data_IF_509932873569
#
_entry.id   IF_509932873569
#
_cell.length_a   1.000
_cell.length_b   1.000
_cell.length_c   1.000
_cell.angle_alpha   90.00
_cell.angle_beta   90.00
_cell.angle_gamma   90.00
#
_symmetry.space_group_name_H-M   'P 1'
#
loop_
_entity.id
_entity.type
_entity.pdbx_description
1 polymer ?
#
# COMPACT_ATOMS: atom_id res chain seq x y z
N UNK A 1 47.68 -8.16 -54.93
CA UNK A 1 47.38 -8.07 -56.62
C UNK A 1 46.36 -7.67 -56.38
N UNK A 2 46.26 -5.87 -56.61
CA UNK A 2 46.28 -5.39 -58.10
C UNK A 2 45.25 -5.84 -58.77
N UNK A 3 44.35 -4.57 -58.82
CA UNK A 3 44.12 -3.53 -59.84
C UNK A 3 42.90 -2.77 -59.66
N UNK A 4 42.85 -1.91 -59.49
CA UNK A 4 42.60 -0.61 -60.11
C UNK A 4 41.96 -0.63 -61.82
N UNK A 5 40.63 -0.06 -62.12
CA UNK A 5 41.05 1.05 -63.18
C UNK A 5 39.34 2.03 -63.04
N UNK A 6 39.78 2.84 -62.92
CA UNK A 6 39.09 4.31 -63.36
C UNK A 6 38.41 4.20 -64.73
N UNK A 7 37.08 5.20 -64.65
CA UNK A 7 36.75 6.27 -65.67
C UNK A 7 35.10 6.49 -65.89
N UNK A 8 34.06 7.41 -65.72
CA UNK A 8 34.48 8.79 -66.61
C UNK A 8 33.41 9.43 -66.17
N UNK A 9 33.27 10.76 -65.51
CA UNK A 9 32.10 12.68 -65.69
C UNK A 9 31.21 11.66 -66.56
N UNK A 10 29.99 12.33 -66.25
CA UNK A 10 29.13 13.04 -67.34
C UNK A 10 28.06 14.12 -66.13
N UNK A 11 28.40 15.20 -66.16
CA UNK A 11 28.05 16.29 -65.20
C UNK A 11 26.96 16.93 -65.99
N UNK A 12 25.17 16.91 -65.69
CA UNK A 12 24.16 18.00 -66.45
C UNK A 12 24.16 18.72 -64.77
N UNK A 13 23.97 19.51 -64.85
CA UNK A 13 22.95 20.96 -64.13
C UNK A 13 21.35 20.37 -64.41
N UNK A 14 20.73 20.21 -63.25
CA UNK A 14 19.49 20.48 -63.11
C UNK A 14 19.46 21.09 -62.26
N UNK A 15 18.08 22.78 -62.47
CA UNK A 15 17.63 23.23 -61.43
C UNK A 15 17.51 22.55 -59.75
N UNK A 16 17.45 23.67 -59.32
CA UNK A 16 17.20 24.00 -57.25
C UNK A 16 16.02 24.31 -58.09
N UNK A 17 15.23 23.46 -57.55
CA UNK A 17 13.72 23.64 -57.15
C UNK A 17 13.57 23.71 -55.29
N UNK A 18 13.83 25.08 -54.71
CA UNK A 18 12.91 25.19 -53.63
C UNK A 18 12.14 25.40 -52.95
N UNK A 19 11.29 23.91 -52.59
CA UNK A 19 10.11 23.40 -51.70
C UNK A 19 10.48 23.99 -50.81
N UNK A 20 9.66 25.37 -50.60
CA UNK A 20 9.66 26.17 -49.02
C UNK A 20 8.55 24.98 -48.48
N UNK A 21 8.88 23.91 -47.38
CA UNK A 21 8.30 23.72 -46.63
C UNK A 21 8.01 24.42 -45.81
N UNK A 22 6.38 24.51 -46.11
CA UNK A 22 5.85 25.57 -44.47
C UNK A 22 5.84 24.47 -43.39
N UNK A 23 6.25 25.50 -42.63
CA UNK A 23 5.78 24.67 -41.03
C UNK A 23 3.94 24.07 -41.50
N UNK A 24 4.01 22.60 -40.81
CA UNK A 24 2.16 22.29 -40.82
C UNK A 24 2.07 23.12 -39.22
N UNK A 25 1.51 23.52 -38.89
CA UNK A 25 0.46 23.82 -37.92
C UNK A 25 0.08 22.70 -37.39
N UNK A 26 0.72 22.18 -36.24
CA UNK A 26 0.33 20.92 -35.49
C UNK A 26 -1.10 22.07 -35.25
N UNK A 27 -2.00 22.30 -35.39
CA UNK A 27 -3.31 22.62 -34.54
C UNK A 27 -2.94 22.15 -32.97
N UNK A 28 -2.94 22.64 -31.87
CA UNK A 28 -3.20 21.97 -31.00
C UNK A 28 -4.88 22.08 -31.21
N UNK A 29 -4.91 20.69 -30.18
CA UNK A 29 -6.45 20.65 -30.62
C UNK A 29 -7.18 20.86 -29.24
N UNK A 30 -8.17 21.62 -29.84
CA UNK A 30 -8.84 22.41 -29.03
C UNK A 30 -9.37 22.03 -27.98
N UNK A 31 -8.92 22.07 -26.99
CA UNK A 31 -9.29 21.86 -25.60
C UNK A 31 -10.66 22.59 -25.78
N UNK A 32 -11.76 21.83 -25.49
CA UNK A 32 -13.22 22.60 -24.84
C UNK A 32 -12.85 23.08 -23.71
N UNK A 33 -13.10 24.34 -23.29
CA UNK A 33 -12.95 25.01 -22.07
C UNK A 33 -13.57 24.53 -21.21
N UNK A 34 -12.62 24.55 -19.79
CA UNK A 34 -13.24 23.92 -18.81
C UNK A 34 -14.55 23.78 -18.54
N UNK A 35 -15.18 23.34 -17.60
CA UNK A 35 -16.47 23.57 -17.41
C UNK A 35 -16.40 24.91 -16.60
N UNK A 36 -17.19 25.54 -16.60
CA UNK A 36 -17.68 26.56 -15.84
C UNK A 36 -17.91 26.44 -14.32
N UNK A 37 -17.16 26.62 -13.14
CA UNK A 37 -17.89 26.41 -11.66
C UNK A 37 -19.22 26.34 -11.70
N UNK A 38 -20.20 25.87 -11.07
CA UNK A 38 -21.26 26.06 -10.83
C UNK A 38 -21.14 27.05 -9.59
N UNK A 39 -22.76 27.99 -9.22
CA UNK A 39 -22.35 29.30 -8.38
C UNK A 39 -22.24 28.60 -7.00
N UNK A 40 -22.83 26.92 -6.89
CA UNK A 40 -22.92 26.58 -5.64
C UNK A 40 -21.27 25.84 -5.05
N UNK A 41 -20.71 25.46 -6.40
CA UNK A 41 -19.39 25.39 -6.12
C UNK A 41 -18.20 26.53 -5.69
N UNK A 42 -18.76 27.43 -6.07
CA UNK A 42 -18.07 28.83 -6.35
C UNK A 42 -18.42 29.19 -4.76
N UNK A 43 -19.06 28.68 -4.32
CA UNK A 43 -19.92 29.24 -2.85
C UNK A 43 -19.05 28.98 -1.75
N UNK A 44 -18.90 27.20 -2.15
CA UNK A 44 -18.05 26.72 -0.90
C UNK A 44 -16.75 26.66 -0.74
N UNK A 45 -16.25 26.87 -2.14
CA UNK A 45 -14.86 26.99 -2.56
C UNK A 45 -14.08 28.83 -1.93
N UNK A 46 -14.97 29.82 -2.09
CA UNK A 46 -14.85 30.99 -1.42
C UNK A 46 -15.51 31.34 0.28
N UNK A 47 -15.57 30.00 0.72
CA UNK A 47 -15.86 30.15 1.99
C UNK A 47 -14.63 30.29 2.84
N UNK A 48 -15.20 31.41 3.77
CA UNK A 48 -14.23 31.58 4.92
C UNK A 48 -13.40 30.07 5.88
N UNK A 49 -14.04 29.09 5.96
CA UNK A 49 -13.37 28.06 6.41
C UNK A 49 -12.08 27.60 5.71
N UNK A 50 -12.24 28.08 4.36
CA UNK A 50 -10.84 27.49 3.16
C UNK A 50 -10.29 28.92 2.66
N UNK A 51 -10.36 30.23 3.13
CA UNK A 51 -9.72 31.28 2.38
C UNK A 51 -7.98 30.94 2.52
N UNK A 52 -7.24 30.35 3.69
CA UNK A 52 -6.22 30.06 3.43
C UNK A 52 -5.34 28.62 3.45
N UNK A 53 -6.39 27.94 2.65
CA UNK A 53 -6.28 26.73 1.97
C UNK A 53 -6.05 26.68 0.70
N UNK A 54 -5.50 25.74 0.37
CA UNK A 54 -5.37 25.52 -1.18
C UNK A 54 -6.08 24.25 -1.38
N UNK A 55 -7.27 24.42 -2.46
CA UNK A 55 -8.03 23.41 -2.64
C UNK A 55 -8.06 23.03 -4.16
N UNK A 56 -7.91 21.68 -4.59
CA UNK A 56 -8.13 21.15 -6.17
C UNK A 56 -8.84 20.23 -5.94
N UNK A 57 -10.12 19.91 -7.13
CA UNK A 57 -11.31 19.17 -7.08
C UNK A 57 -10.68 18.93 -8.58
N UNK A 58 -11.15 17.72 -9.10
CA UNK A 58 -11.51 16.67 -9.80
C UNK A 58 -12.71 16.00 -9.34
N UNK A 59 -13.91 15.93 -10.31
CA UNK A 59 -15.01 15.23 -10.54
C UNK A 59 -15.09 14.56 -12.57
N UNK A 60 -15.31 12.75 -12.42
CA UNK A 60 -15.28 12.62 -14.02
C UNK A 60 -16.02 11.84 -13.78
N UNK A 61 -17.14 12.03 -15.03
CA UNK A 61 -18.22 10.64 -15.33
C UNK A 61 -17.64 9.53 -15.90
N UNK A 62 -17.62 8.21 -15.45
CA UNK A 62 -16.75 7.44 -16.25
C UNK A 62 -17.40 6.58 -17.26
N UNK A 63 -18.63 6.49 -17.61
CA UNK A 63 -19.29 6.29 -18.83
C UNK A 63 -18.47 6.98 -20.01
N UNK A 64 -19.07 8.56 -19.83
CA UNK A 64 -18.79 9.51 -20.71
C UNK A 64 -17.43 10.12 -20.78
N UNK A 65 -17.18 9.84 -19.66
CA UNK A 65 -15.67 10.48 -19.71
C UNK A 65 -15.47 12.19 -19.69
N UNK A 66 -16.49 12.58 -19.56
CA UNK A 66 -16.80 14.07 -19.80
C UNK A 66 -16.47 14.69 -18.22
N UNK A 67 -15.63 15.51 -18.37
CA UNK A 67 -15.04 16.43 -16.75
C UNK A 67 -16.32 17.13 -16.32
N UNK A 68 -17.02 17.14 -15.07
CA UNK A 68 -18.05 17.37 -14.25
C UNK A 68 -17.27 19.04 -14.02
N UNK A 69 -16.50 18.70 -13.10
CA UNK A 69 -15.55 19.41 -12.28
C UNK A 69 -14.22 19.54 -12.85
N UNK A 70 -13.67 20.67 -12.60
CA UNK A 70 -11.81 20.64 -12.98
C UNK A 70 -11.47 22.28 -12.16
N UNK A 71 -10.98 22.19 -10.77
CA UNK A 71 -10.69 22.96 -10.20
C UNK A 71 -9.59 22.67 -9.52
N UNK A 72 -7.78 23.45 -9.94
CA UNK A 72 -7.22 22.77 -9.84
C UNK A 72 -6.48 22.34 -9.61
N UNK A 73 -6.66 21.09 -10.29
CA UNK A 73 -7.11 19.73 -10.65
C UNK A 73 -5.60 19.01 -10.91
N UNK A 74 -4.41 20.12 -11.39
CA UNK A 74 -3.45 19.80 -12.11
C UNK A 74 -2.31 19.93 -10.69
N UNK A 75 -2.37 21.09 -9.39
CA UNK A 75 -1.73 20.89 -8.49
C UNK A 75 -1.24 20.03 -7.80
N UNK A 76 -0.18 19.41 -7.50
CA UNK A 76 0.54 18.50 -6.38
C UNK A 76 0.31 18.92 -4.97
N UNK A 77 -0.62 18.22 -4.27
CA UNK A 77 -1.04 18.74 -3.01
C UNK A 77 -0.63 17.45 -2.27
N UNK A 78 -0.71 17.12 -1.11
CA UNK A 78 -0.01 16.57 0.09
C UNK A 78 -1.75 15.90 0.01
N UNK A 79 -1.81 14.03 -0.08
CA UNK A 79 -2.49 13.12 -0.62
C UNK A 79 -3.13 12.85 1.19
N UNK A 80 -2.49 12.93 2.06
CA UNK A 80 -2.64 12.06 3.08
C UNK A 80 -2.98 10.64 2.86
N UNK A 81 -3.88 10.11 3.66
CA UNK A 81 -4.16 8.36 3.54
C UNK A 81 -4.71 8.38 1.95
N UNK A 82 -4.78 9.51 1.46
CA UNK A 82 -5.14 9.20 0.12
C UNK A 82 -4.09 7.97 -0.83
N UNK A 83 -3.22 8.53 -0.41
CA UNK A 83 -1.55 8.02 -1.14
C UNK A 83 -1.72 6.14 -1.25
N UNK A 84 -2.45 5.96 -0.04
CA UNK A 84 -2.81 4.20 -0.05
C UNK A 84 -3.64 3.87 -1.10
N UNK A 85 -4.38 4.52 -2.28
CA UNK A 85 -5.06 3.98 -3.33
C UNK A 85 -3.95 3.44 -4.36
N UNK A 86 -2.82 4.18 -4.69
CA UNK A 86 -1.46 3.87 -5.51
C UNK A 86 -0.72 2.79 -5.08
N UNK A 87 -0.51 2.62 -3.30
CA UNK A 87 0.08 1.11 -3.04
C UNK A 87 -0.98 0.01 -3.04
N UNK A 88 -2.01 0.14 -2.78
CA UNK A 88 -3.20 -1.45 -2.98
C UNK A 88 -3.04 -1.19 -4.22
N UNK A 89 -3.23 -0.65 -5.08
CA UNK A 89 -3.38 -0.51 -6.36
C UNK A 89 -2.39 -1.31 -7.33
N UNK A 90 -1.03 -0.84 -6.82
CA UNK A 90 0.22 -1.78 -7.86
C UNK A 90 0.20 -2.92 -6.96
N UNK A 91 -0.24 -2.96 -5.59
CA UNK A 91 0.10 -4.34 -5.01
C UNK A 91 -0.90 -5.35 -5.64
N UNK A 92 -2.35 -5.02 -6.01
CA UNK A 92 -3.16 -6.09 -6.75
C UNK A 92 -2.72 -5.91 -8.01
N UNK A 93 -2.24 -4.56 -8.80
CA UNK A 93 -2.17 -5.14 -10.35
C UNK A 93 -0.55 -6.37 -10.20
N UNK A 94 0.48 -5.95 -9.37
CA UNK A 94 1.55 -6.85 -9.37
C UNK A 94 1.37 -8.10 -8.78
N UNK A 95 1.03 -8.44 -7.43
CA UNK A 95 0.91 -9.47 -6.56
C UNK A 95 -0.64 -10.55 -6.88
N UNK A 96 -1.69 -9.23 -7.51
CA UNK A 96 -2.70 -10.44 -7.67
C UNK A 96 -3.71 -10.11 -6.43
N UNK A 97 -4.52 -10.48 -6.76
CA UNK A 97 -6.01 -10.72 -5.27
C UNK A 97 -5.62 -11.44 -4.65
N UNK A 98 -5.24 -12.55 -5.14
CA UNK A 98 -5.20 -13.89 -4.76
C UNK A 98 -3.72 -14.15 -3.90
N UNK A 99 -2.94 -13.24 -3.95
CA UNK A 99 -1.07 -13.48 -2.93
C UNK A 99 -1.93 -13.32 -1.39
N UNK A 100 -1.10 -14.62 -1.47
CA UNK A 100 -1.02 -14.83 0.29
C UNK A 100 0.35 -14.46 0.80
N UNK A 101 0.42 -14.00 2.12
CA UNK A 101 1.86 -14.22 2.56
C UNK A 101 1.86 -15.56 3.40
N UNK A 102 2.96 -15.90 3.44
CA UNK A 102 3.50 -17.21 4.41
C UNK A 102 4.34 -16.96 5.16
N UNK A 103 4.52 -16.97 6.83
CA UNK A 103 5.07 -16.80 7.44
C UNK A 103 5.84 -18.63 8.36
N UNK A 104 6.60 -19.16 7.89
CA UNK A 104 6.63 -20.51 7.93
C UNK A 104 7.24 -20.39 9.64
N UNK A 105 6.58 -21.10 10.15
CA UNK A 105 7.90 -21.54 11.91
C UNK A 105 8.62 -23.02 11.58
N UNK A 106 9.62 -23.16 11.80
CA UNK A 106 10.40 -23.90 11.11
C UNK A 106 11.69 -24.47 12.14
N UNK A 107 11.87 -25.50 12.44
CA UNK A 107 12.72 -26.08 13.72
C UNK A 107 14.64 -26.05 13.12
N UNK A 108 15.07 -26.70 13.95
CA UNK A 108 16.73 -26.89 13.77
C UNK A 108 16.84 -28.40 14.56
N UNK A 109 17.78 -29.01 14.27
CA UNK A 109 18.23 -30.52 15.40
C UNK A 109 16.99 -31.39 14.77
N UNK A 110 16.86 -32.47 15.43
CA UNK A 110 16.16 -33.64 15.38
C UNK A 110 15.17 -33.89 16.57
N UNK A 111 13.78 -34.51 15.91
CA UNK A 111 12.59 -34.83 16.74
C UNK A 111 13.42 -36.15 17.62
N UNK A 112 12.94 -35.97 19.10
CA UNK A 112 13.40 -37.07 20.08
C UNK A 112 12.32 -37.32 20.76
N UNK A 113 12.04 -38.81 21.50
CA UNK A 113 10.88 -39.12 22.25
C UNK A 113 10.07 -40.26 21.52
N UNK A 114 9.37 -40.97 22.17
CA UNK A 114 8.86 -42.32 21.64
C UNK A 114 8.18 -42.00 20.25
N UNK A 115 7.38 -40.96 19.92
CA UNK A 115 6.36 -39.89 19.39
C UNK A 115 7.01 -38.76 18.47
N UNK A 116 7.93 -38.45 19.05
CA UNK A 116 8.69 -37.29 18.04
C UNK A 116 8.34 -36.02 18.98
N UNK A 117 7.98 -36.58 20.49
CA UNK A 117 7.39 -34.72 20.87
C UNK A 117 8.09 -33.79 21.17
N UNK A 118 9.58 -33.94 21.07
CA UNK A 118 10.96 -33.13 21.45
C UNK A 118 11.28 -32.93 20.31
N UNK A 119 11.79 -31.17 20.01
CA UNK A 119 12.33 -30.62 19.15
C UNK A 119 13.71 -30.73 20.41
N UNK A 120 14.84 -31.01 19.90
CA UNK A 120 15.88 -30.70 20.09
C UNK A 120 16.71 -29.76 19.55
N UNK A 121 16.70 -28.62 19.66
CA UNK A 121 16.77 -27.84 19.01
C UNK A 121 16.10 -26.65 18.62
N UNK A 122 16.27 -25.22 18.05
CA UNK A 122 15.54 -23.96 18.28
C UNK A 122 14.23 -23.99 17.23
N UNK A 123 13.18 -23.26 17.82
CA UNK A 123 12.13 -22.79 16.63
C UNK A 123 12.73 -21.68 16.02
N UNK A 124 12.06 -21.57 14.90
CA UNK A 124 12.64 -20.37 14.31
C UNK A 124 10.85 -20.20 13.51
N UNK A 125 10.27 -18.46 13.90
CA UNK A 125 9.72 -17.62 13.23
C UNK A 125 10.32 -17.15 11.72
N UNK A 126 10.24 -17.08 11.00
CA UNK A 126 10.51 -16.83 9.62
C UNK A 126 9.87 -16.02 9.06
N UNK A 127 9.85 -14.47 9.22
CA UNK A 127 8.78 -12.82 8.81
C UNK A 127 9.06 -12.99 7.40
N UNK A 128 7.65 -12.84 6.60
CA UNK A 128 7.54 -12.18 5.24
C UNK A 128 7.15 -11.22 4.84
N UNK A 129 6.81 -10.08 5.96
CA UNK A 129 6.08 -9.22 5.52
C UNK A 129 4.36 -9.42 5.81
N UNK A 130 4.15 -10.52 6.31
CA UNK A 130 2.37 -10.92 6.52
C UNK A 130 1.80 -9.82 7.71
N UNK A 131 0.93 -8.99 6.83
CA UNK A 131 0.61 -7.69 7.75
C UNK A 131 -0.55 -7.49 8.46
N UNK A 132 -1.26 -9.26 8.60
CA UNK A 132 -2.65 -9.08 8.86
C UNK A 132 -2.49 -10.14 10.53
N UNK A 133 -1.02 -10.83 10.57
CA UNK A 133 -1.08 -11.72 11.82
C UNK A 133 -1.43 -10.44 12.75
N UNK A 134 -2.81 -11.70 13.61
CA UNK A 134 -3.09 -11.14 14.86
C UNK A 134 -2.85 -12.73 15.55
N UNK A 135 -3.70 -12.57 17.38
CA UNK A 135 -3.17 -13.10 18.50
C UNK A 135 -4.47 -14.35 17.95
N UNK A 136 -4.87 -14.44 17.40
CA UNK A 136 -5.73 -15.37 16.70
C UNK A 136 -5.27 -16.73 16.02
N UNK A 137 -4.52 -16.02 15.00
CA UNK A 137 -3.26 -17.22 14.35
C UNK A 137 -2.29 -17.20 14.95
N UNK A 138 -1.94 -16.87 16.04
CA UNK A 138 -0.59 -17.42 16.55
C UNK A 138 -1.03 -18.28 17.96
N UNK A 139 -2.62 -18.46 17.73
CA UNK A 139 -3.30 -19.26 18.90
C UNK A 139 -3.37 -20.74 18.04
N UNK A 140 -3.92 -20.28 16.88
CA UNK A 140 -4.05 -21.60 16.17
C UNK A 140 -2.89 -22.37 15.46
N UNK A 141 -1.92 -21.64 15.12
CA UNK A 141 -0.12 -22.04 15.47
C UNK A 141 0.06 -23.04 16.44
N UNK A 142 -0.02 -22.43 17.36
CA UNK A 142 0.26 -23.07 18.32
C UNK A 142 -0.09 -24.27 18.76
N UNK A 143 -1.99 -24.40 18.80
CA UNK A 143 -2.15 -25.63 18.93
C UNK A 143 -2.50 -26.20 17.57
N UNK A 144 -1.98 -26.12 17.08
CA UNK A 144 -1.41 -26.74 15.61
C UNK A 144 -0.08 -27.52 15.49
N UNK A 145 0.86 -26.64 16.11
CA UNK A 145 2.31 -27.50 16.75
C UNK A 145 1.78 -28.65 17.55
N UNK A 146 1.22 -28.08 18.95
CA UNK A 146 0.79 -29.41 19.86
C UNK A 146 0.00 -30.49 19.33
N UNK A 147 -0.89 -30.25 18.42
CA UNK A 147 -1.54 -31.44 17.62
C UNK A 147 -0.88 -32.28 16.78
N UNK A 148 0.68 -31.69 16.34
CA UNK A 148 1.29 -32.88 15.72
C UNK A 148 2.55 -33.17 16.40
N UNK A 149 1.95 -33.74 17.67
CA UNK A 149 2.93 -34.09 18.94
C UNK A 149 4.16 -33.54 19.63
N UNK A 150 4.09 -32.18 19.27
CA UNK A 150 5.38 -31.74 20.02
C UNK A 150 4.82 -30.97 21.62
N UNK A 151 5.53 -31.50 22.03
CA UNK A 151 5.31 -30.92 23.75
C UNK A 151 6.05 -30.14 24.00
N UNK A 152 7.73 -30.49 23.74
CA UNK A 152 8.71 -29.40 24.20
C UNK A 152 9.58 -28.96 23.15
N UNK A 153 10.52 -27.55 23.40
CA UNK A 153 11.33 -27.40 22.20
C UNK A 153 12.43 -27.09 23.12
N UNK A 154 13.23 -27.59 23.15
CA UNK A 154 14.63 -27.89 23.99
C UNK A 154 15.94 -26.93 23.06
N UNK A 155 15.03 -25.88 23.36
CA UNK A 155 15.81 -24.77 22.73
C UNK A 155 15.16 -23.07 22.06
N UNK A 156 15.47 -22.31 21.76
CA UNK A 156 15.15 -20.96 21.91
C UNK A 156 13.62 -20.73 20.47
N UNK A 157 13.63 -19.98 20.97
CA UNK A 157 11.99 -19.20 19.84
C UNK A 157 13.37 -17.96 19.33
N UNK A 158 13.60 -18.75 17.89
CA UNK A 158 14.25 -17.12 17.32
C UNK A 158 13.51 -16.77 16.24
N UNK A 159 13.31 -15.42 16.06
CA UNK A 159 12.33 -14.58 15.62
C UNK A 159 13.55 -14.06 14.29
N UNK A 160 13.08 -14.10 13.39
CA UNK A 160 13.79 -13.55 11.95
C UNK A 160 13.34 -12.63 10.97
N UNK A 161 13.36 -11.47 11.13
CA UNK A 161 12.59 -10.70 10.23
C UNK A 161 13.45 -9.47 9.33
N UNK A 162 14.26 -10.53 8.59
CA UNK A 162 15.45 -9.62 7.56
C UNK A 162 14.94 -9.52 6.81
N UNK A 163 13.86 -10.12 6.20
CA UNK A 163 13.17 -9.95 4.99
C UNK A 163 12.76 -8.72 4.56
N UNK A 164 12.71 -7.93 5.69
CA UNK A 164 12.99 -6.41 4.91
C UNK A 164 13.84 -6.05 6.04
N UNK A 165 14.20 -4.38 5.61
CA UNK A 165 15.06 -3.58 5.90
C UNK A 165 15.45 -3.01 7.59
N UNK A 166 16.00 -2.83 8.34
CA UNK A 166 15.96 -2.20 9.53
C UNK A 166 15.32 -0.53 9.38
N UNK A 167 14.88 0.05 8.40
CA UNK A 167 13.90 1.28 8.42
C UNK A 167 12.51 0.73 8.93
N UNK A 168 12.35 0.98 10.37
CA UNK A 168 11.14 0.57 11.27
C UNK A 168 9.77 2.50 10.41
N UNK A 169 10.01 3.41 10.44
CA UNK A 169 9.20 4.01 10.27
C UNK A 169 9.35 4.81 8.81
N UNK A 170 8.84 4.91 7.79
CA UNK A 170 8.35 5.74 6.63
C UNK A 170 8.79 7.32 6.71
N UNK A 171 9.98 7.70 5.95
CA UNK A 171 10.51 8.63 5.80
C UNK A 171 9.46 10.26 6.22
N UNK A 172 10.31 10.94 7.08
CA UNK A 172 9.69 12.44 7.28
C UNK A 172 8.28 11.66 7.97
N UNK A 173 8.30 10.89 8.46
CA UNK A 173 6.50 10.69 9.53
C UNK A 173 6.60 11.54 10.88
N UNK A 174 4.98 12.35 11.11
CA UNK A 174 5.61 13.17 12.01
C UNK A 174 5.52 12.58 13.17
N UNK A 175 6.34 13.57 14.38
CA UNK A 175 6.61 12.93 15.21
C UNK A 175 8.36 10.96 16.00
N UNK A 176 8.36 11.28 14.28
CA UNK A 176 9.54 10.40 14.20
C UNK A 176 9.66 8.96 15.20
N UNK A 177 10.58 8.61 15.50
CA UNK A 177 10.41 7.19 16.44
C UNK A 177 10.32 7.42 17.95
N UNK A 178 9.81 8.52 17.87
CA UNK A 178 9.32 9.18 19.75
C UNK A 178 7.91 8.74 19.53
N UNK A 179 6.80 8.32 18.91
CA UNK A 179 6.06 8.43 19.03
C UNK A 179 5.27 7.45 19.26
N UNK A 180 4.59 6.57 20.42
CA UNK A 180 3.73 5.56 21.03
C UNK A 180 2.87 5.03 20.55
N UNK A 181 1.95 6.59 19.32
CA UNK A 181 0.81 5.67 19.31
C UNK A 181 0.86 4.78 17.86
N UNK A 182 -0.24 4.19 17.83
CA UNK A 182 -0.24 2.54 17.22
C UNK A 182 -0.45 2.77 15.58
N UNK A 183 -1.00 3.97 15.35
CA UNK A 183 -1.17 4.28 14.16
C UNK A 183 0.72 5.03 13.08
N UNK A 184 1.45 5.44 14.24
CA UNK A 184 2.84 5.46 14.18
C UNK A 184 3.44 3.99 14.16
N UNK A 185 3.19 2.59 14.65
CA UNK A 185 3.93 1.48 15.12
C UNK A 185 5.07 1.50 13.74
N UNK A 186 5.69 0.70 14.49
CA UNK A 186 7.14 0.44 13.60
C UNK A 186 6.74 -0.89 12.59
N UNK A 187 7.44 -1.04 11.33
CA UNK A 187 6.82 -1.56 10.66
C UNK A 187 8.09 -3.06 10.55
N UNK A 188 7.96 -4.20 10.46
CA UNK A 188 8.91 -5.49 10.71
C UNK A 188 8.18 -6.45 9.87
N UNK A 189 9.29 -7.58 9.65
CA UNK A 189 8.91 -8.53 8.08
C UNK A 189 8.37 -9.81 9.09
N UNK A 190 8.58 -9.19 10.37
CA UNK A 190 7.34 -10.31 11.54
C UNK A 190 6.76 -9.24 12.45
N UNK A 191 5.79 -10.00 12.21
CA UNK A 191 4.72 -8.28 13.16
C UNK A 191 3.46 -9.21 13.70
N UNK A 192 3.04 -8.88 14.77
CA UNK A 192 1.64 -8.97 15.13
C UNK A 192 0.57 -8.06 15.78
N UNK A 193 -0.48 -8.23 15.62
CA UNK A 193 -1.61 -6.90 15.97
C UNK A 193 -0.94 -6.07 15.91
N UNK A 194 -0.62 -5.51 14.53
CA UNK A 194 -0.68 -4.08 13.58
C UNK A 194 1.36 -3.32 14.45
N UNK A 195 2.04 -4.31 14.93
CA UNK A 195 2.88 -3.74 16.12
C UNK A 195 2.38 -2.82 16.69
N UNK A 196 1.32 -3.36 17.77
CA UNK A 196 0.42 -2.31 18.46
C UNK A 196 0.18 -3.81 19.65
N UNK A 197 -0.16 -3.17 21.16
CA UNK A 197 -1.06 -3.76 22.35
C UNK A 197 -1.43 -3.00 22.43
N UNK A 198 -2.58 -2.99 23.72
CA UNK A 198 -3.55 -2.33 24.26
C UNK A 198 -2.93 -2.53 25.99
N UNK A 199 -2.64 -1.12 26.47
CA UNK A 199 -2.56 -0.39 27.77
C UNK A 199 -3.65 0.16 28.36
N UNK A 200 -4.42 -0.39 28.83
CA UNK A 200 -5.69 0.03 29.59
C UNK A 200 -6.61 0.32 28.24
N UNK A 201 -6.81 1.56 28.15
CA UNK A 201 -7.91 2.04 27.47
C UNK A 201 -7.04 2.91 25.81
N UNK A 202 -5.97 2.50 25.93
CA UNK A 202 -5.06 3.28 24.76
C UNK A 202 -4.11 2.29 24.02
N UNK A 203 -4.07 2.06 22.79
CA UNK A 203 -3.54 1.12 21.93
C UNK A 203 -1.76 2.28 21.94
N UNK A 204 -1.04 1.14 21.60
CA UNK A 204 0.52 1.47 22.28
C UNK A 204 1.45 0.82 21.37
N UNK A 205 2.00 1.48 20.51
CA UNK A 205 3.11 0.80 19.49
C UNK A 205 4.05 0.10 20.59
N UNK A 206 4.41 -1.16 19.46
CA UNK A 206 5.67 -2.40 20.32
C UNK A 206 7.10 -1.56 19.59
N UNK A 207 7.80 -1.42 20.13
CA UNK A 207 9.05 -1.20 20.55
C UNK A 207 9.81 -1.82 19.40
N UNK A 208 10.03 -3.08 19.64
CA UNK A 208 10.46 -4.40 18.34
C UNK A 208 9.28 -5.34 18.28
N UNK A 209 8.96 -5.12 16.63
CA UNK A 209 7.81 -6.02 16.45
C UNK A 209 7.92 -7.74 16.49
N UNK A 210 9.23 -7.81 15.86
CA UNK A 210 9.58 -9.46 15.78
C UNK A 210 9.62 -10.38 17.34
N UNK A 211 10.31 -9.25 18.16
CA UNK A 211 10.73 -9.46 19.45
C UNK A 211 9.17 -9.72 20.06
N UNK A 212 8.31 -8.42 19.76
CA UNK A 212 6.86 -8.91 20.53
C UNK A 212 5.78 -9.78 19.60
N UNK A 213 6.34 -10.37 18.57
CA UNK A 213 5.80 -11.64 17.97
C UNK A 213 6.23 -12.40 18.51
N UNK A 214 7.45 -13.00 18.86
CA UNK A 214 8.35 -13.87 19.52
C UNK A 214 7.22 -14.40 21.18
N UNK A 215 7.65 -12.98 21.70
CA UNK A 215 6.84 -12.99 23.32
C UNK A 215 5.23 -13.63 23.23
N UNK A 216 4.52 -13.22 22.21
CA UNK A 216 3.60 -13.99 22.00
C UNK A 216 2.99 -15.00 21.76
N UNK A 217 3.67 -15.59 20.97
CA UNK A 217 3.79 -17.19 20.22
C UNK A 217 4.75 -17.90 21.48
N UNK A 218 5.60 -17.40 22.16
CA UNK A 218 5.85 -17.94 23.24
C UNK A 218 5.19 -18.57 24.25
N UNK A 219 4.39 -17.35 24.62
CA UNK A 219 3.43 -17.37 25.53
C UNK A 219 1.50 -18.37 25.12
N UNK A 220 1.73 -18.11 24.26
CA UNK A 220 0.75 -19.12 23.17
C UNK A 220 0.96 -20.38 22.97
N UNK A 221 1.96 -21.06 22.81
CA UNK A 221 2.84 -22.50 22.40
C UNK A 221 2.47 -22.69 24.02
N UNK A 222 3.00 -21.99 25.35
CA UNK A 222 2.74 -22.70 26.59
C UNK A 222 1.76 -22.93 26.89
N UNK A 223 0.72 -21.83 26.61
CA UNK A 223 -0.84 -21.90 26.93
C UNK A 223 -1.23 -23.24 26.28
N UNK A 224 -0.87 -23.94 24.58
CA UNK A 224 -1.25 -24.98 23.98
C UNK A 224 -0.65 -25.85 24.39
N UNK A 225 0.36 -26.04 25.33
CA UNK A 225 0.92 -27.66 26.14
C UNK A 225 2.14 -27.46 25.95
N UNK A 226 2.66 -26.49 24.67
CA UNK A 226 4.20 -27.14 24.22
C UNK A 226 5.25 -25.92 24.47
N UNK A 227 6.10 -26.15 25.68
CA UNK A 227 7.22 -25.87 26.60
C UNK A 227 7.91 -25.84 26.05
N UNK A 228 8.95 -23.88 26.17
CA UNK A 228 10.27 -24.00 25.52
C UNK A 228 11.07 -23.57 26.66
N UNK A 229 12.12 -24.51 26.65
CA UNK A 229 13.73 -24.14 27.52
C UNK A 229 14.21 -23.05 27.29
N UNK A 230 14.56 -22.81 25.87
CA UNK A 230 15.10 -21.14 25.92
C UNK A 230 14.38 -20.06 26.05
N UNK A 231 14.74 -18.91 24.96
CA UNK A 231 14.23 -17.55 25.35
C UNK A 231 13.75 -17.45 24.12
N UNK A 232 12.92 -16.21 24.07
CA UNK A 232 12.97 -14.98 22.57
C UNK A 232 14.16 -14.67 21.99
N UNK A 233 14.69 -14.88 21.16
CA UNK A 233 15.74 -13.97 20.73
C UNK A 233 15.64 -13.51 19.08
N UNK A 234 16.92 -13.14 18.58
CA UNK A 234 16.87 -12.89 17.46
C UNK A 234 18.21 -14.39 17.25
N UNK A 235 18.10 -13.96 15.71
CA UNK A 235 19.33 -14.98 15.45
C UNK A 235 20.62 -14.46 15.49
N UNK A 236 21.59 -15.35 15.41
CA UNK A 236 23.44 -15.05 15.67
C UNK A 236 23.63 -15.17 14.62
N UNK A 237 24.81 -14.76 14.64
CA UNK A 237 26.00 -14.47 13.47
C UNK A 237 26.27 -16.01 12.69
N UNK A 238 26.10 -16.89 13.50
CA UNK A 238 27.15 -17.85 13.11
C UNK A 238 25.71 -18.52 12.65
N UNK A 239 24.32 -18.44 13.40
CA UNK A 239 23.57 -19.48 12.80
C UNK A 239 22.79 -18.59 11.33
N UNK A 240 22.94 -17.24 11.32
CA UNK A 240 22.66 -16.83 9.71
C UNK A 240 23.90 -16.94 8.94
N UNK A 241 25.14 -17.26 9.55
CA UNK A 241 25.96 -17.80 7.87
C UNK A 241 25.54 -19.04 7.83
N UNK A 242 25.21 -20.05 9.11
CA UNK A 242 24.96 -21.39 8.11
C UNK A 242 23.58 -21.55 7.42
N UNK A 243 22.57 -20.64 7.76
CA UNK A 243 21.61 -20.72 6.79
C UNK A 243 22.13 -19.99 5.19
N UNK A 244 22.69 -19.02 5.16
CA UNK A 244 23.29 -18.70 3.76
C UNK A 244 23.99 -19.36 3.25
N UNK A 245 25.11 -20.15 3.43
CA UNK A 245 25.97 -21.19 3.68
C UNK A 245 24.97 -22.11 2.33
N UNK A 246 23.83 -22.61 3.02
CA UNK A 246 22.89 -23.89 2.87
C UNK A 246 22.28 -23.34 1.68
N UNK A 247 21.44 -22.23 1.13
CA UNK A 247 21.28 -21.37 0.15
C UNK A 247 21.44 -21.86 -1.28
N UNK A 248 22.91 -22.36 -1.41
CA UNK A 248 23.31 -22.90 -2.38
C UNK A 248 23.78 -24.23 -2.92
N UNK A 249 23.23 -25.07 -1.82
CA UNK A 249 23.71 -26.76 -1.69
C UNK A 249 22.37 -27.41 -2.03
N UNK A 250 21.00 -27.31 -1.94
CA UNK A 250 20.30 -28.26 -2.38
C UNK A 250 19.67 -28.37 -3.50
N UNK A 251 19.65 -29.00 -4.30
CA UNK A 251 18.19 -29.34 -5.57
C UNK A 251 16.90 -29.63 -4.65
N UNK A 252 17.11 -29.81 -3.70
CA UNK A 252 15.69 -30.69 -3.48
C UNK A 252 14.61 -30.00 -2.03
N UNK A 253 15.23 -29.13 -1.73
CA UNK A 253 14.49 -28.34 -0.92
C UNK A 253 13.25 -27.61 -1.54
N UNK A 254 12.87 -28.02 -2.71
CA UNK A 254 11.70 -27.31 -4.03
C UNK A 254 10.71 -26.88 -3.31
N UNK A 255 10.31 -27.85 -1.93
CA UNK A 255 8.67 -27.72 -1.51
C UNK A 255 8.41 -26.59 -0.32
N UNK A 256 9.36 -26.58 0.24
CA UNK A 256 9.21 -25.56 1.21
C UNK A 256 9.38 -23.93 1.00
N UNK A 257 10.60 -24.44 0.50
CA UNK A 257 11.47 -22.66 0.18
C UNK A 257 12.68 -22.35 1.10
N UNK A 258 12.42 -23.45 2.25
CA UNK A 258 13.50 -22.63 3.50
C UNK A 258 15.06 -23.62 3.51
N UNK A 259 15.84 -22.36 3.74
CA UNK A 259 17.23 -23.15 3.89
C UNK A 259 17.57 -24.08 5.08
N UNK A 260 18.47 -25.23 4.09
CA UNK A 260 18.77 -26.31 5.28
C UNK A 260 19.39 -25.25 6.53
N UNK A 261 19.40 -25.90 7.68
CA UNK A 261 19.16 -27.05 8.02
C UNK A 261 17.42 -27.01 8.91
N UNK A 262 16.97 -26.11 8.21
CA UNK A 262 15.73 -25.71 8.93
C UNK A 262 14.58 -26.60 8.50
N UNK A 263 13.77 -27.06 9.23
CA UNK A 263 12.40 -28.24 8.93
C UNK A 263 11.16 -27.38 9.11
N UNK A 264 10.12 -27.37 8.23
CA UNK A 264 9.02 -27.24 8.58
C UNK A 264 8.37 -27.57 9.52
N UNK A 265 7.76 -26.87 10.37
CA UNK A 265 6.67 -27.15 11.20
C UNK A 265 5.31 -26.66 11.25
N UNK A 266 4.91 -25.64 10.88
CA UNK A 266 3.75 -25.41 10.47
C UNK A 266 4.02 -23.92 9.30
N UNK A 267 3.05 -23.36 9.23
CA UNK A 267 2.94 -21.87 8.10
C UNK A 267 1.47 -21.53 8.32
N UNK A 268 1.83 -20.17 8.99
CA UNK A 268 0.80 -19.40 9.43
C UNK A 268 0.18 -18.58 7.69
N UNK A 269 -0.58 -18.82 7.27
CA UNK A 269 -1.01 -17.99 6.04
C UNK A 269 -2.08 -16.78 6.39
N UNK A 270 -1.11 -15.53 5.62
CA UNK A 270 -2.38 -14.24 5.28
C UNK A 270 -3.75 -14.45 4.99
N UNK A 271 -4.87 -13.62 4.84
CA UNK A 271 -5.83 -13.64 4.12
C UNK A 271 -5.55 -13.35 2.92
N UNK A 272 -6.26 -13.45 1.76
CA UNK A 272 -5.69 -12.92 0.31
C UNK A 272 -5.83 -11.02 0.23
N UNK A 273 -5.00 -11.28 -0.48
CA UNK A 273 -4.54 -9.59 -0.63
C UNK A 273 -5.66 -8.93 -0.64
N UNK A 274 -6.61 -9.45 -1.81
CA UNK A 274 -8.01 -8.32 -2.14
C UNK A 274 -8.58 -8.42 -0.88
N UNK A 275 -9.01 -9.33 0.31
CA UNK A 275 -9.17 -8.96 1.30
C UNK A 275 -8.49 -8.35 2.31
N UNK A 276 -7.50 -7.90 2.15
CA UNK A 276 -6.40 -7.07 3.25
C UNK A 276 -6.82 -6.15 2.59
N UNK A 277 -6.51 -5.43 1.31
CA UNK A 277 -6.99 -4.49 0.63
C UNK A 277 -8.10 -3.31 1.44
N UNK A 278 -9.20 -4.45 1.86
CA UNK A 278 -10.08 -4.02 2.86
C UNK A 278 -9.76 -3.13 3.78
N UNK A 279 -8.73 -3.68 4.62
CA UNK A 279 -8.68 -3.70 5.52
C UNK A 279 -7.26 -2.39 5.85
N UNK A 280 -7.06 -2.36 4.56
CA UNK A 280 -6.18 -0.71 4.60
C UNK A 280 -6.72 0.71 4.04
N UNK A 281 -7.65 0.49 2.96
CA UNK A 281 -8.13 1.20 2.62
C UNK A 281 -9.73 1.82 3.35
N UNK A 282 -10.15 0.91 3.92
CA UNK A 282 -11.37 1.28 4.98
C UNK A 282 -11.01 1.86 6.00
N UNK A 283 -10.09 0.63 7.06
CA UNK A 283 -9.55 1.50 8.40
C UNK A 283 -8.15 2.46 8.67
N UNK A 284 -8.03 2.62 6.92
CA UNK A 284 -6.54 3.13 6.63
C UNK A 284 -5.55 3.17 7.72
N UNK A 285 -5.49 1.44 7.59
CA UNK A 285 -3.81 1.11 8.35
C UNK A 285 -2.69 1.40 7.57
N UNK A 286 -1.99 1.89 8.59
CA UNK A 286 -0.52 2.41 7.91
C UNK A 286 0.36 1.31 7.96
N UNK A 287 0.04 0.71 8.83
CA UNK A 287 1.56 -0.37 9.10
C UNK A 287 1.28 -1.43 8.01
N UNK A 288 -0.39 -1.77 7.78
CA UNK A 288 -0.29 -2.57 6.73
C UNK A 288 -0.10 -2.26 5.24
N UNK A 289 -0.32 -0.85 5.08
CA UNK A 289 0.33 -0.27 3.43
C UNK A 289 1.52 -0.14 3.41
N UNK A 290 3.00 0.00 4.60
CA UNK A 290 4.08 0.05 4.34
C UNK A 290 4.20 -1.34 4.39
N UNK A 291 3.82 -2.16 5.17
CA UNK A 291 4.36 -3.79 4.83
C UNK A 291 3.67 -4.32 3.83
N UNK A 292 2.95 -4.10 3.12
CA UNK A 292 2.37 -3.97 1.57
C UNK A 292 3.63 -3.58 0.37
N UNK A 293 4.02 -2.00 0.69
CA UNK A 293 5.02 -0.91 0.30
C UNK A 293 6.34 -1.99 0.05
N UNK A 294 6.93 -3.03 1.12
CA UNK A 294 8.31 -3.19 1.33
C UNK A 294 8.08 -4.72 0.54
N UNK A 295 6.79 -5.58 0.82
CA UNK A 295 6.57 -6.67 -0.16
C UNK A 295 6.91 -6.83 -1.00
N UNK A 296 6.30 -5.33 -1.87
CA UNK A 296 6.35 -5.14 -3.04
C UNK A 296 8.20 -5.03 -3.82
N UNK A 297 8.84 -4.23 -2.95
CA UNK A 297 10.11 -4.65 -3.11
C UNK A 297 10.77 -5.57 -2.75
N UNK A 298 10.32 -6.20 -2.06
CA UNK A 298 11.37 -7.56 -1.97
C UNK A 298 10.86 -8.41 -3.08
N UNK A 299 9.45 -8.63 -3.21
CA UNK A 299 9.53 -9.39 -4.74
C UNK A 299 9.71 -9.11 -5.94
N UNK A 300 9.75 -7.79 -6.30
CA UNK A 300 10.08 -7.51 -7.26
C UNK A 300 12.03 -7.26 -7.54
N UNK A 301 12.92 -6.67 -6.50
CA UNK A 301 14.07 -6.63 -6.38
C UNK A 301 15.06 -7.06 -5.56
N UNK A 302 14.44 -8.30 -4.87
CA UNK A 302 14.83 -9.15 -3.70
C UNK A 302 14.69 -8.74 -2.63
N UNK A 303 14.64 -9.77 -1.41
CA UNK A 303 15.20 -8.93 -0.04
C UNK A 303 16.47 -8.87 0.35
N UNK A 304 17.00 -7.41 1.10
CA UNK A 304 15.72 -7.03 1.97
C UNK A 304 14.85 -6.41 1.10
N UNK A 305 13.61 -6.31 1.65
CA UNK A 305 12.70 -5.30 1.25
C UNK A 305 12.67 -3.76 1.70
N UNK A 306 12.78 -3.22 0.66
CA UNK A 306 13.03 -1.71 1.61
C UNK A 306 11.79 -0.49 0.99
N UNK A 307 11.46 0.41 1.71
CA UNK A 307 10.32 1.18 1.04
C UNK A 307 10.83 1.51 -0.46
N UNK A 308 12.19 2.14 -0.48
CA UNK A 308 12.63 2.49 -2.18
C UNK A 308 12.32 1.64 -3.26
N UNK A 309 12.45 0.12 -3.05
CA UNK A 309 12.36 -1.02 -3.72
C UNK A 309 10.86 -0.78 -4.19
N UNK A 310 9.82 -0.86 -3.16
CA UNK A 310 8.60 -0.66 -2.95
C UNK A 310 8.11 0.45 -3.69
N UNK A 311 8.57 1.62 -3.74
CA UNK A 311 8.13 2.79 -4.59
C UNK A 311 8.54 2.81 -5.70
N UNK A 312 9.68 2.02 -6.26
CA UNK A 312 10.10 2.10 -7.37
C UNK A 312 8.75 0.88 -8.10
N UNK A 313 8.54 -0.13 -7.58
CA UNK A 313 7.37 -0.27 -8.38
C UNK A 313 6.06 -0.20 -8.34
N UNK A 314 5.43 0.85 -7.40
CA UNK A 314 4.27 1.60 -7.62
C UNK A 314 4.75 3.12 -9.17
N UNK A 315 5.70 3.21 -8.94
CA UNK A 315 5.79 4.21 -9.93
C UNK A 315 5.83 3.26 -10.99
N UNK A 316 6.72 2.10 -11.42
CA UNK A 316 6.36 1.40 -12.40
C UNK A 316 5.15 0.96 -12.54
N UNK A 317 3.95 0.65 -11.76
CA UNK A 317 2.29 0.74 -12.32
C UNK A 317 2.14 1.99 -12.49
N UNK A 318 2.60 3.00 -12.11
CA UNK A 318 1.66 3.75 -12.54
C UNK A 318 2.33 4.64 -14.06
N UNK A 319 3.49 4.05 -14.56
CA UNK A 319 3.78 4.25 -15.80
C UNK A 319 3.09 3.29 -17.20
N UNK A 320 3.11 2.25 -16.35
CA UNK A 320 2.53 1.39 -17.69
C UNK A 320 1.27 1.15 -17.07
N UNK A 321 0.64 1.53 -15.94
CA UNK A 321 -1.04 1.17 -16.25
C UNK A 321 -1.19 2.42 -16.61
N UNK A 322 -0.99 4.02 -15.57
CA UNK A 322 -1.59 4.96 -15.83
C UNK A 322 -1.27 6.06 -16.94
N UNK A 323 -0.11 5.41 -17.35
CA UNK A 323 0.70 6.61 -18.61
C UNK A 323 1.10 8.06 -18.34
N UNK A 324 1.19 8.00 -16.74
CA UNK A 324 1.29 9.19 -16.49
C UNK A 324 3.05 9.36 -16.01
N UNK A 325 3.11 10.96 -16.66
CA UNK A 325 4.34 11.00 -16.66
C UNK A 325 4.59 11.58 -14.42
N UNK A 326 6.48 11.13 -14.65
CA UNK A 326 6.80 11.13 -13.33
C UNK A 326 6.77 12.19 -12.84
N UNK A 327 6.73 13.79 -13.43
CA UNK A 327 7.16 15.05 -13.20
C UNK A 327 6.90 15.77 -11.64
N UNK A 328 5.33 15.12 -11.69
CA UNK A 328 5.16 16.67 -10.94
C UNK A 328 4.25 15.64 -9.63
N UNK A 329 5.00 14.20 -9.17
CA UNK A 329 4.47 13.05 -8.43
C UNK A 329 5.35 12.97 -7.55
N UNK A 330 5.59 13.08 -6.28
CA UNK A 330 6.18 12.31 -4.92
C UNK A 330 5.81 11.53 -4.25
N UNK A 331 6.39 10.08 -3.92
CA UNK A 331 5.60 9.20 -3.53
C UNK A 331 6.73 8.83 -2.23
N UNK A 332 6.83 9.27 -1.03
CA UNK A 332 7.94 9.10 0.51
C UNK A 332 7.58 7.85 0.54
N UNK A 333 6.24 7.96 0.87
CA UNK A 333 6.03 5.92 1.73
C UNK A 333 4.93 4.98 1.26
N UNK A 334 4.56 4.23 1.58
CA UNK A 334 3.17 3.93 1.01
C UNK A 334 1.46 4.12 1.74
N UNK A 335 1.84 4.70 3.11
CA UNK A 335 0.72 5.12 3.49
C UNK A 335 0.06 6.08 3.85
N UNK A 336 1.23 7.42 3.38
CA UNK A 336 0.63 8.77 2.87
C UNK A 336 0.90 9.47 3.98
N UNK A 337 1.51 8.98 5.29
CA UNK A 337 1.47 9.47 6.67
C UNK A 337 2.39 10.73 6.37
N UNK A 338 3.39 10.90 5.72
CA UNK A 338 4.96 11.68 4.90
C UNK A 338 3.92 12.82 4.45
N UNK A 339 4.39 14.09 5.53
CA UNK A 339 4.40 15.07 4.32
C UNK A 339 5.21 15.76 2.90
N UNK A 340 5.82 14.71 3.05
CA UNK A 340 6.54 14.91 1.44
C UNK A 340 5.93 14.26 0.25
N UNK A 341 4.57 13.42 0.49
CA UNK A 341 3.83 13.30 -0.54
C UNK A 341 3.17 14.23 -1.01
N UNK A 342 3.34 13.84 -2.65
CA UNK A 342 2.98 14.95 -3.32
C UNK A 342 1.91 14.10 -4.73
N UNK A 343 0.42 14.50 -4.77
CA UNK A 343 -0.46 14.24 -6.04
C UNK A 343 -1.13 15.05 -6.46
N UNK A 344 -1.57 15.26 -7.65
CA UNK A 344 -2.77 15.77 -8.19
C UNK A 344 -4.06 14.90 -7.66
N UNK A 345 -4.97 15.82 -7.65
CA UNK A 345 -6.58 15.40 -7.65
C UNK A 345 -6.69 14.93 -9.52
N UNK A 346 -6.02 15.25 -10.24
CA UNK A 346 -6.40 14.64 -11.67
C UNK A 346 -5.48 13.37 -11.51
N UNK A 347 -4.43 13.22 -11.13
CA UNK A 347 -3.90 11.96 -10.77
C UNK A 347 -4.15 10.43 -10.19
N UNK A 348 -5.06 10.73 -9.04
CA UNK A 348 -6.28 10.26 -8.43
C UNK A 348 -7.04 9.49 -8.85
N UNK A 349 -7.44 10.60 -9.64
CA UNK A 349 -9.22 10.12 -10.54
C UNK A 349 -8.94 9.65 -11.99
N UNK A 350 -7.30 9.69 -12.43
CA UNK A 350 -7.20 8.58 -13.42
C UNK A 350 -6.72 7.34 -13.06
N UNK A 351 -6.30 7.28 -11.61
CA UNK A 351 -5.91 5.79 -10.83
C UNK A 351 -7.35 5.50 -10.62
N UNK A 352 -8.55 6.29 -10.07
CA UNK A 352 -9.72 5.55 -10.24
C UNK A 352 -10.70 5.00 -11.48
N UNK A 353 -10.72 5.74 -12.23
CA UNK A 353 -11.12 5.64 -13.66
C UNK A 353 -9.97 4.27 -14.43
N UNK A 354 -8.91 4.03 -14.60
CA UNK A 354 -8.19 2.72 -14.71
C UNK A 354 -8.57 1.47 -13.78
N UNK A 355 -8.79 1.77 -12.65
CA UNK A 355 -9.26 0.50 -11.49
C UNK A 355 -10.35 0.46 -11.84
N UNK A 356 -11.14 0.77 -11.93
CA UNK A 356 -12.91 1.15 -12.26
C UNK A 356 -12.71 0.33 -13.26
N UNK A 357 -12.39 -0.10 -14.60
CA UNK A 357 -12.30 -0.39 -16.02
C UNK A 357 -11.32 -1.76 -16.04
N UNK A 358 -10.45 -1.80 -15.33
CA UNK A 358 -9.20 -2.88 -15.04
C UNK A 358 -10.47 -4.24 -14.27
N UNK A 359 -10.52 -5.26 -15.06
CA UNK A 359 -11.02 -6.61 -14.82
C UNK A 359 -10.30 -7.79 -13.95
N UNK A 360 -9.00 -7.41 -14.08
CA UNK A 360 -8.18 -8.41 -12.88
C UNK A 360 -7.96 -8.11 -11.56
N UNK A 361 -8.33 -6.74 -11.55
CA UNK A 361 -8.04 -5.92 -9.86
C UNK A 361 -9.29 -4.92 -9.67
N UNK A 362 -10.13 -4.74 -10.52
CA UNK A 362 -11.10 -3.37 -10.04
C UNK A 362 -12.19 -4.00 -9.04
N UNK A 363 -12.85 -5.26 -9.15
CA UNK A 363 -13.49 -5.34 -8.60
C UNK A 363 -13.06 -5.25 -7.09
N UNK A 364 -11.82 -5.58 -6.46
CA UNK A 364 -11.41 -6.03 -5.42
C UNK A 364 -10.89 -4.46 -5.19
N UNK A 365 -10.28 -4.08 -5.48
CA UNK A 365 -9.62 -2.31 -5.35
C UNK A 365 -11.32 -1.52 -5.07
N UNK A 366 -12.21 -1.47 -5.89
CA UNK A 366 -13.65 -0.50 -5.53
C UNK A 366 -14.36 -0.96 -4.35
N UNK A 367 -14.04 -2.74 -4.05
CA UNK A 367 -14.79 -3.21 -2.59
C UNK A 367 -13.67 -3.10 -1.31
N UNK A 368 -12.51 -2.50 -1.47
CA UNK A 368 -11.57 -2.09 -0.55
C UNK A 368 -12.05 -0.77 -0.36
N UNK A 369 -12.65 0.11 -1.04
CA UNK A 369 -12.88 1.20 -0.21
C UNK A 369 -14.28 1.41 0.86
N UNK A 370 -14.41 2.50 1.45
CA UNK A 370 -15.21 2.33 2.28
C UNK A 370 -16.55 2.58 2.00
N UNK A 371 -17.50 1.77 2.24
CA UNK A 371 -19.26 2.97 1.73
C UNK A 371 -19.74 3.85 2.84
N UNK A 372 -20.05 5.17 2.19
CA UNK A 372 -20.55 5.86 3.35
C UNK A 372 -21.12 6.41 3.85
N UNK A 373 -20.88 6.43 5.46
CA UNK A 373 -22.09 6.06 6.49
C UNK A 373 -22.47 4.72 6.91
N UNK A 374 -21.79 3.33 6.46
CA UNK A 374 -22.27 1.91 6.28
C UNK A 374 -21.15 1.45 7.13
N UNK A 375 -19.74 2.02 6.79
CA UNK A 375 -18.33 0.78 6.99
C UNK A 375 -17.12 1.86 7.33
N UNK A 376 -16.80 0.84 7.82
CA UNK A 376 -15.12 1.77 8.06
C UNK A 376 -15.89 3.31 9.05
N UNK A 377 -14.57 4.32 9.27
CA UNK A 377 -14.52 5.54 10.15
C UNK A 377 -14.97 6.68 8.90
N UNK A 378 -16.32 6.61 9.28
CA UNK A 378 -17.26 8.16 8.30
C UNK A 378 -17.08 9.35 9.44
N UNK A 379 -16.93 11.11 9.08
CA UNK A 379 -17.64 11.78 9.60
C UNK A 379 -19.57 11.78 9.54
N UNK A 380 -19.72 12.67 10.67
CA UNK A 380 -20.90 12.70 10.72
C UNK A 380 -21.60 13.56 9.39
N UNK A 381 -21.52 13.79 8.69
CA UNK A 381 -22.02 14.54 7.18
C UNK A 381 -22.37 13.45 6.18
N UNK A 382 -21.35 12.39 6.57
CA UNK A 382 -21.68 10.93 5.40
C UNK A 382 -22.09 9.99 6.06
N UNK A 383 -22.78 10.61 7.24
CA UNK A 383 -23.62 9.12 7.89
C UNK A 383 -25.38 9.48 7.49
N UNK A 384 -25.49 10.17 6.80
CA UNK A 384 -27.12 10.82 6.76
C UNK A 384 -27.04 10.98 4.95
N UNK A 385 -28.52 10.49 4.88
CA UNK A 385 -28.96 11.27 3.26
C UNK A 385 -28.97 12.49 2.78
N UNK A 386 -28.03 12.72 1.74
CA UNK A 386 -28.12 12.03 0.76
C UNK A 386 -26.75 10.90 0.38
N UNK A 387 -25.80 11.02 1.28
CA UNK A 387 -24.81 10.57 1.26
C UNK A 387 -24.31 9.15 1.26
N UNK A 388 -25.49 8.52 2.32
CA UNK A 388 -25.34 7.26 3.18
C UNK A 388 -25.67 6.55 2.17
N UNK A 389 -24.42 5.60 2.02
CA UNK A 389 -24.74 4.41 1.09
C UNK A 389 -24.56 4.37 -0.61
N UNK A 390 -24.17 5.65 -0.84
CA UNK A 390 -24.24 6.14 -2.24
C UNK A 390 -22.35 6.72 -2.71
N UNK A 391 -21.42 6.67 -1.76
CA UNK A 391 -19.83 6.98 -1.93
C UNK A 391 -18.97 6.00 -2.02
N UNK A 392 -18.49 5.37 -2.15
CA UNK A 392 -17.26 4.06 -1.93
C UNK A 392 -16.02 5.46 -1.93
N UNK A 393 -15.40 5.15 -0.89
CA UNK A 393 -14.34 6.53 -0.68
C UNK A 393 -13.32 5.85 0.06
N UNK A 394 -12.01 6.58 0.14
CA UNK A 394 -10.97 6.49 0.62
C UNK A 394 -11.05 8.33 1.56
N UNK A 395 -10.75 7.93 2.43
CA UNK A 395 -10.65 10.25 2.74
C UNK A 395 -8.79 9.78 3.93
N UNK A 396 -8.16 10.97 3.47
CA UNK A 396 -7.32 10.83 4.26
C UNK A 396 -7.02 12.33 5.11
N UNK A 397 -6.65 12.29 6.56
CA UNK A 397 -6.66 13.17 7.04
C UNK A 397 -5.34 13.20 7.64
N UNK A 398 -4.18 14.15 7.96
CA UNK A 398 -3.18 15.04 8.62
C UNK A 398 -3.07 16.40 9.03
N UNK A 399 -2.32 16.91 10.01
CA UNK A 399 -2.32 17.99 10.28
C UNK A 399 -2.96 19.04 9.04
N UNK A 400 -3.82 19.66 8.96
CA UNK A 400 -3.75 20.97 8.37
C UNK A 400 -4.09 20.51 6.78
N UNK A 401 -4.10 19.59 6.44
CA UNK A 401 -4.69 18.47 5.41
C UNK A 401 -6.25 17.80 5.48
N UNK A 402 -7.13 17.56 4.44
CA UNK A 402 -8.05 17.22 4.15
C UNK A 402 -8.11 16.54 2.71
N UNK A 403 -8.14 15.04 2.73
CA UNK A 403 -8.72 14.71 1.25
C UNK A 403 -9.80 13.52 1.57
N UNK A 404 -10.47 13.81 -0.02
CA UNK A 404 -11.48 12.62 0.18
C UNK A 404 -11.29 12.46 -1.55
N UNK A 405 -11.17 10.85 -1.93
CA UNK A 405 -11.63 10.47 -2.94
C UNK A 405 -12.41 9.39 -3.55
N UNK A 406 -13.12 9.15 -4.49
CA UNK A 406 -13.53 7.73 -4.69
C UNK A 406 -14.64 7.96 -5.71
N UNK A 407 -15.78 6.74 -5.75
CA UNK A 407 -16.73 6.94 -6.75
C UNK A 407 -18.26 7.11 -5.65
N UNK A 408 -19.12 7.80 -6.90
CA UNK A 408 -20.00 8.64 -6.64
C UNK A 408 -21.25 7.89 -7.48
N UNK A 409 -22.35 7.77 -6.99
CA UNK A 409 -23.54 6.87 -7.57
C UNK A 409 -24.17 8.26 -7.18
N UNK A 410 -24.79 8.74 -8.52
CA UNK A 410 -25.37 9.77 -8.68
C UNK A 410 -26.81 9.86 -9.04
N UNK A 411 -27.32 11.11 -8.98
CA UNK A 411 -29.14 10.38 -8.93
C UNK A 411 -29.70 10.59 -10.33
N UNK A 412 -28.89 11.06 -11.05
CA UNK A 412 -29.50 10.41 -12.46
C UNK A 412 -28.53 8.78 -13.38
N UNK A 413 -28.36 8.50 -12.27
CA UNK A 413 -28.23 6.96 -12.26
C UNK A 413 -26.24 6.70 -12.69
N UNK A 414 -25.32 7.68 -13.17
CA UNK A 414 -24.43 8.03 -13.62
C UNK A 414 -23.19 7.45 -12.22
N UNK A 415 -21.84 7.10 -12.78
CA UNK A 415 -20.91 6.72 -11.71
C UNK A 415 -19.74 7.76 -11.92
N UNK A 416 -19.53 8.68 -10.75
CA UNK A 416 -18.38 9.74 -10.78
C UNK A 416 -17.20 9.09 -10.12
N UNK A 417 -16.14 9.42 -10.78
CA UNK A 417 -14.29 9.13 -10.20
C UNK A 417 -14.37 10.41 -9.55
N UNK A 418 -14.22 11.47 -8.40
CA UNK A 418 -13.73 12.40 -7.64
C UNK A 418 -12.82 12.16 -6.70
N UNK A 419 -12.01 13.49 -7.04
CA UNK A 419 -11.15 13.76 -5.64
C UNK A 419 -11.13 15.34 -5.56
N UNK A 420 -11.53 15.32 -4.25
CA UNK A 420 -11.19 16.64 -3.00
C UNK A 420 -10.12 16.82 -2.20
N UNK A 421 -9.04 17.73 -2.40
CA UNK A 421 -7.88 17.74 -1.76
C UNK A 421 -8.00 19.43 -1.28
N UNK A 422 -7.73 19.58 0.14
CA UNK A 422 -7.63 20.89 0.50
C UNK A 422 -6.15 20.45 1.97
N UNK A 423 -5.14 21.78 1.66
CA UNK A 423 -4.03 21.56 2.28
C UNK A 423 -3.78 22.95 2.57
N UNK A 424 -3.26 22.97 3.76
CA UNK A 424 -3.14 23.98 4.68
C UNK A 424 -4.39 25.09 5.20
N UNK A 425 -5.35 24.31 5.78
CA UNK A 425 -6.52 24.78 6.49
C UNK A 425 -6.03 24.92 7.85
N UNK A 426 -6.33 25.96 8.63
CA UNK A 426 -6.29 26.12 9.99
C UNK A 426 -7.57 26.05 10.62
N UNK A 427 -8.61 25.88 10.37
CA UNK A 427 -10.33 25.65 10.22
C UNK A 427 -10.16 24.31 11.18
N UNK A 428 -11.22 23.93 12.31
CA UNK A 428 -11.32 22.45 13.12
C UNK A 428 -11.91 21.83 11.96
N UNK A 429 -11.28 20.23 12.20
CA UNK A 429 -11.61 19.02 11.45
C UNK A 429 -13.22 18.84 11.28
N UNK A 430 -14.14 19.12 11.97
CA UNK A 430 -15.64 19.28 11.72
C UNK A 430 -16.39 20.13 10.49
N UNK A 431 -15.66 21.73 10.52
CA UNK A 431 -15.64 22.40 9.14
C UNK A 431 -15.45 22.04 8.00
N UNK A 432 -14.05 21.60 7.80
CA UNK A 432 -13.80 21.04 6.74
C UNK A 432 -14.46 19.64 6.06
N UNK A 433 -14.84 18.61 6.69
CA UNK A 433 -15.75 17.86 6.76
C UNK A 433 -16.84 18.15 6.11
N UNK A 434 -18.20 19.42 6.85
CA UNK A 434 -18.66 20.02 6.42
C UNK A 434 -19.04 20.41 5.06
N UNK A 435 -17.29 20.97 4.63
CA UNK A 435 -17.05 21.26 3.16
C UNK A 435 -16.66 20.49 2.01
N UNK A 436 -16.41 19.48 2.57
CA UNK A 436 -16.44 18.20 1.78
C UNK A 436 -17.19 17.67 1.48
N UNK A 437 -18.27 16.94 2.62
CA UNK A 437 -20.19 16.69 2.01
C UNK A 437 -20.63 17.38 1.47
N UNK A 438 -20.40 19.29 1.19
CA UNK A 438 -21.31 19.73 0.76
C UNK A 438 -20.88 19.31 -0.78
N UNK A 439 -19.56 19.54 -0.91
CA UNK A 439 -19.35 19.14 -2.42
C UNK A 439 -19.54 17.94 -2.94
N UNK A 440 -19.94 16.61 -2.17
CA UNK A 440 -19.67 15.32 -2.51
C UNK A 440 -21.44 15.25 -2.56
N UNK A 441 -22.51 16.28 -2.29
CA UNK A 441 -23.27 16.19 -2.36
C UNK A 441 -24.08 16.84 -3.77
N UNK A 442 -23.41 17.87 -4.57
CA UNK A 442 -23.16 18.43 -5.18
C UNK A 442 -22.97 17.91 -6.69
N UNK A 443 -21.54 17.03 -6.32
CA UNK A 443 -21.45 15.74 -7.05
C UNK A 443 -22.35 14.71 -7.07
N UNK A 444 -23.04 14.40 -6.58
CA UNK A 444 -24.27 13.26 -6.45
C UNK A 444 -25.44 14.12 -6.95
N UNK A 445 -26.36 15.40 -6.62
CA UNK A 445 -27.17 16.04 -7.24
C UNK A 445 -27.19 16.73 -8.66
N UNK A 446 -26.15 17.30 -9.25
CA UNK A 446 -26.02 17.93 -10.14
C UNK A 446 -25.66 16.98 -11.23
N UNK A 447 -25.40 16.03 -11.27
CA UNK A 447 -24.97 15.40 -12.67
C UNK A 447 -25.90 13.79 -12.89
#
# INVERSE_FOLDING_TARGET
MVTLLLRHRRVLCTALLCLLALPTLVTAQNGEPAPSLSSEIATIITHPTLEEATLGILAVDLDSGEVLIDYIADEPLIPASVNKLFTVAAALWRLGPTFVWQTPLAYTGNRLGTDDETIAGNLWALGRGAPDIVEEQLWVAARAIHARGVTLINGDLVVDDRYFDNERFGQSWPGGVQVQEAYHAPIGALMANYSAYRKGDEWVAVEDPALYFGERLYALLNLAGVKISGEVRRPTIDELATLMLSEGTHPDNSRSGLPSPLQLLYTIHSEPLGRLALDVNKYSNNVMAEAILKTLGATDYGHPGTASKGLAVVAKFRNEALGTSLTDYVQADGSGLSNLNRVSPRQVVRLLQHAHSDFHFGPEFVASMKISGMDGFNPRPFRDPPLVGELRLKSGHIRGVNTLSGYAHTESGRTVAFCVMINGHKSQQWEIDLRVAELSKIIRSSY
#
